data_IF_729860032820
#
_entry.id   IF_729860032820
#
_cell.length_a   1.000
_cell.length_b   1.000
_cell.length_c   1.000
_cell.angle_alpha   90.00
_cell.angle_beta   90.00
_cell.angle_gamma   90.00
#
_symmetry.space_group_name_H-M   'P 1'
#
loop_
_entity.id
_entity.type
_entity.pdbx_description
1 polymer ?
#
# COMPACT_ATOMS: atom_id res chain seq x y z
N UNK A 1 33.77 33.52 1.23
CA UNK A 1 32.62 33.19 0.44
C UNK A 1 32.15 31.91 0.69
N UNK A 2 31.19 31.92 1.22
CA UNK A 2 30.16 31.01 2.06
C UNK A 2 30.20 29.79 1.58
N UNK A 3 30.50 28.34 2.78
CA UNK A 3 29.99 27.58 2.76
C UNK A 3 28.79 27.43 3.25
N UNK A 4 28.29 27.36 2.59
CA UNK A 4 26.43 27.27 2.82
C UNK A 4 26.26 25.84 2.79
N UNK A 5 26.73 24.87 3.77
CA UNK A 5 26.00 23.27 4.47
C UNK A 5 24.26 24.01 4.10
N UNK A 6 23.98 22.92 3.28
CA UNK A 6 22.43 22.94 3.08
C UNK A 6 22.35 21.53 3.82
N UNK A 7 22.76 21.43 5.28
CA UNK A 7 21.80 20.42 6.07
C UNK A 7 20.43 21.35 6.23
N UNK A 8 19.03 20.55 5.73
CA UNK A 8 17.89 20.75 5.96
C UNK A 8 17.59 19.01 6.15
N UNK A 9 18.41 18.50 6.70
CA UNK A 9 17.96 17.04 7.79
C UNK A 9 17.34 18.06 9.06
N UNK A 10 16.36 17.91 9.55
CA UNK A 10 15.88 18.67 10.69
C UNK A 10 16.28 17.80 11.70
N UNK A 11 17.35 17.82 12.87
CA UNK A 11 18.23 17.20 13.96
C UNK A 11 16.79 16.67 14.41
N UNK A 12 16.24 15.12 14.80
CA UNK A 12 15.20 15.21 15.63
C UNK A 12 15.75 15.56 16.96
N UNK A 13 15.05 16.33 18.33
CA UNK A 13 15.09 16.69 19.06
C UNK A 13 14.49 15.18 20.51
N UNK A 14 16.05 15.36 20.95
CA UNK A 14 16.25 13.64 21.74
C UNK A 14 15.25 13.80 22.61
N UNK A 15 14.55 12.66 23.13
CA UNK A 15 13.30 12.73 23.99
C UNK A 15 11.99 13.14 23.85
N UNK A 16 11.71 13.19 22.77
CA UNK A 16 10.47 13.73 21.79
C UNK A 16 9.89 12.19 21.34
N UNK A 17 8.45 11.85 21.59
CA UNK A 17 7.33 11.50 20.63
C UNK A 17 7.31 11.81 19.34
N UNK A 18 7.38 10.90 18.30
CA UNK A 18 7.24 10.97 16.93
C UNK A 18 5.55 9.88 16.63
N UNK A 19 5.06 10.41 15.62
CA UNK A 19 3.70 10.04 14.76
C UNK A 19 4.60 8.85 14.09
N UNK A 20 3.54 7.67 13.71
CA UNK A 20 3.76 6.28 13.07
C UNK A 20 3.57 7.20 11.80
N UNK A 21 3.89 6.74 10.47
CA UNK A 21 3.48 6.39 9.32
C UNK A 21 3.80 4.55 8.60
N UNK A 22 3.01 4.17 8.76
CA UNK A 22 3.09 2.72 8.20
C UNK A 22 2.78 2.74 6.69
N UNK A 23 3.76 2.45 5.97
CA UNK A 23 4.01 2.33 4.32
C UNK A 23 3.80 1.26 4.17
N UNK A 24 2.97 0.79 3.42
CA UNK A 24 2.82 -0.44 2.37
C UNK A 24 3.08 -0.37 1.02
N UNK A 25 3.73 -0.59 0.14
CA UNK A 25 4.40 -0.70 -1.10
C UNK A 25 3.13 -0.96 -2.09
N UNK A 26 3.25 -0.49 -2.96
CA UNK A 26 2.61 -0.71 -4.18
C UNK A 26 3.08 -1.75 -5.24
N UNK A 27 2.33 -2.53 -5.62
CA UNK A 27 3.52 -3.54 -6.98
C UNK A 27 2.51 -4.88 -7.27
N UNK A 28 1.27 -5.13 -6.81
CA UNK A 28 -0.04 -6.33 -6.94
C UNK A 28 0.62 -7.19 -6.39
N UNK A 29 0.98 -7.32 -5.18
CA UNK A 29 1.91 -7.96 -4.09
C UNK A 29 2.58 -9.36 -5.39
N UNK A 30 2.81 -8.89 -6.11
CA UNK A 30 4.04 -9.86 -7.65
C UNK A 30 5.10 -8.80 -6.92
N UNK A 31 5.42 -7.07 -7.45
CA UNK A 31 6.61 -6.65 -7.57
C UNK A 31 6.77 -5.34 -6.18
N UNK A 32 7.78 -5.08 -6.15
CA UNK A 32 7.37 -3.84 -5.30
C UNK A 32 8.73 -4.14 -4.18
N UNK A 33 9.44 -3.25 -3.39
CA UNK A 33 10.09 -3.30 -2.56
C UNK A 33 9.94 -1.99 -1.28
N UNK A 34 9.68 -2.79 -0.08
CA UNK A 34 9.77 -1.51 1.20
C UNK A 34 11.04 0.00 0.81
N UNK A 35 9.96 0.81 1.26
CA UNK A 35 10.87 1.96 1.25
C UNK A 35 11.34 2.30 -0.36
N UNK A 36 10.98 1.84 -1.57
CA UNK A 36 11.15 2.20 -2.66
C UNK A 36 11.10 3.49 -3.10
N UNK A 37 11.36 4.34 -3.23
CA UNK A 37 11.32 5.96 -3.32
C UNK A 37 10.79 6.20 -4.78
N UNK A 38 10.66 5.03 -5.63
CA UNK A 38 9.79 5.16 -7.16
C UNK A 38 8.17 4.91 -6.64
N UNK A 39 7.99 4.50 -5.47
CA UNK A 39 6.53 3.63 -4.95
C UNK A 39 6.23 4.72 -3.77
N UNK A 40 6.61 5.49 -3.07
CA UNK A 40 6.32 6.03 -2.14
C UNK A 40 5.91 7.79 -2.71
N UNK A 41 4.65 8.14 -2.52
CA UNK A 41 4.28 9.24 -3.17
C UNK A 41 4.79 10.30 -2.77
N UNK A 42 5.53 11.32 -3.53
CA UNK A 42 6.07 12.54 -3.19
C UNK A 42 5.42 13.37 -1.51
N UNK A 43 4.09 13.52 -1.87
CA UNK A 43 3.40 14.19 -1.11
C UNK A 43 3.32 13.37 0.39
N UNK A 44 3.26 12.20 0.18
CA UNK A 44 3.51 11.61 1.84
C UNK A 44 5.24 11.29 2.42
N UNK A 45 6.08 11.73 1.43
CA UNK A 45 7.12 11.87 2.43
C UNK A 45 6.80 13.53 2.67
N UNK A 46 6.79 14.18 1.99
CA UNK A 46 6.30 16.00 2.58
C UNK A 46 6.35 15.66 3.61
N UNK A 47 4.52 14.98 3.53
CA UNK A 47 3.84 15.05 5.09
C UNK A 47 4.33 14.52 6.01
N UNK A 48 5.35 13.04 5.94
CA UNK A 48 6.00 13.14 7.33
C UNK A 48 6.97 13.79 7.58
N UNK A 49 7.75 13.82 6.53
CA UNK A 49 8.75 14.78 6.91
C UNK A 49 8.07 16.24 7.67
N UNK A 50 7.14 16.84 7.53
CA UNK A 50 6.93 18.08 7.78
C UNK A 50 5.86 17.59 9.46
N UNK A 51 5.96 16.62 9.53
CA UNK A 51 5.24 16.59 10.85
C UNK A 51 6.62 15.45 11.81
N UNK A 52 7.87 15.10 11.11
CA UNK A 52 9.21 14.63 11.87
C UNK A 52 8.46 13.11 12.30
N UNK A 53 7.41 12.39 11.31
CA UNK A 53 6.99 11.19 11.53
C UNK A 53 8.37 9.87 11.10
N UNK A 54 8.11 8.89 11.90
CA UNK A 54 8.78 7.51 11.70
C UNK A 54 8.00 6.78 10.41
N UNK A 55 8.62 6.75 9.70
CA UNK A 55 8.06 5.73 8.74
C UNK A 55 8.94 4.69 8.37
N UNK A 56 7.53 3.80 8.61
CA UNK A 56 7.93 2.04 8.68
C UNK A 56 7.55 1.22 7.22
N UNK A 57 7.62 0.46 7.04
CA UNK A 57 7.58 -0.47 5.86
C UNK A 57 7.71 -1.89 5.81
N UNK A 58 6.77 -2.49 6.21
CA UNK A 58 7.54 -3.89 5.91
C UNK A 58 7.77 -4.61 4.87
N UNK A 59 8.79 -5.48 5.10
CA UNK A 59 9.44 -6.75 4.05
C UNK A 59 8.35 -7.53 3.45
N UNK A 60 7.02 -7.75 2.63
CA UNK A 60 6.41 -8.22 2.73
C UNK A 60 6.65 -9.23 1.90
N UNK A 61 6.09 -10.96 1.75
CA UNK A 61 6.64 -11.79 1.03
C UNK A 61 5.77 -11.54 -0.48
N UNK A 62 5.88 -11.78 -1.45
CA UNK A 62 4.94 -11.85 -2.39
C UNK A 62 5.13 -12.35 -3.22
N UNK A 63 3.66 -12.47 -3.61
CA UNK A 63 3.06 -13.19 -4.90
C UNK A 63 3.75 -13.76 -6.33
N UNK A 64 4.37 -14.57 -6.90
CA UNK A 64 3.55 -16.22 -6.90
C UNK A 64 4.11 -17.31 -5.84
N UNK A 65 5.45 -17.07 -5.12
CA UNK A 65 6.06 -17.55 -4.08
C UNK A 65 5.40 -17.74 -2.68
N UNK A 66 4.93 -16.61 -2.71
CA UNK A 66 3.78 -16.94 -1.17
C UNK A 66 2.83 -16.90 -1.34
N UNK A 67 1.59 -17.79 -0.33
CA UNK A 67 0.19 -17.41 -0.56
C UNK A 67 -0.08 -16.10 0.29
N UNK A 68 -1.62 -16.03 -0.54
CA UNK A 68 -2.30 -14.54 0.12
C UNK A 68 -2.19 -14.76 1.89
N UNK A 69 -2.33 -15.69 2.49
CA UNK A 69 -2.42 -16.30 3.62
C UNK A 69 -0.97 -15.58 4.52
N UNK A 70 0.10 -15.84 3.82
CA UNK A 70 1.77 -15.87 4.12
C UNK A 70 1.87 -14.07 4.42
N UNK A 71 1.23 -13.40 3.12
CA UNK A 71 1.46 -11.95 3.03
C UNK A 71 0.44 -11.45 4.14
N UNK A 72 -0.70 -11.99 4.53
CA UNK A 72 -1.35 -11.22 6.14
C UNK A 72 -0.50 -11.39 6.96
N UNK A 73 -0.23 -13.22 7.40
CA UNK A 73 0.79 -13.18 8.35
C UNK A 73 1.79 -12.88 8.27
N UNK A 74 2.41 -11.67 7.32
CA UNK A 74 3.49 -11.00 7.29
C UNK A 74 3.04 -9.67 8.00
N UNK A 75 1.93 -8.98 7.32
CA UNK A 75 1.06 -7.61 7.94
C UNK A 75 1.01 -7.98 9.24
N UNK A 76 -0.10 -9.02 9.94
CA UNK A 76 0.20 -9.45 11.47
C UNK A 76 1.06 -9.04 12.49
N UNK A 77 2.64 -9.94 11.75
CA UNK A 77 3.90 -9.68 12.20
C UNK A 77 4.31 -8.54 12.70
N UNK A 78 4.31 -7.79 11.22
CA UNK A 78 4.34 -6.23 11.51
C UNK A 78 3.65 -5.29 12.29
N UNK A 79 2.29 -5.49 12.54
CA UNK A 79 1.66 -4.74 13.82
C UNK A 79 2.05 -4.75 15.04
N UNK A 80 2.15 -6.90 15.24
CA UNK A 80 3.21 -7.19 16.35
C UNK A 80 4.15 -6.53 16.87
N UNK A 81 5.22 -6.36 15.83
CA UNK A 81 6.42 -5.50 15.97
C UNK A 81 6.31 -3.95 16.14
N UNK A 82 5.43 -3.47 15.59
CA UNK A 82 4.57 -1.33 16.03
C UNK A 82 4.64 -1.83 17.17
N UNK A 83 3.70 -2.29 17.57
CA UNK A 83 3.01 -2.00 18.85
C UNK A 83 3.56 -2.93 20.37
N UNK A 84 4.60 -3.92 19.81
CA UNK A 84 5.79 -3.92 21.08
C UNK A 84 7.29 -4.03 20.98
N UNK A 85 7.64 -3.85 19.85
CA UNK A 85 9.14 -3.79 19.82
C UNK A 85 9.79 -2.57 19.26
N UNK A 86 9.20 -1.74 17.94
CA UNK A 86 9.72 -0.86 17.50
C UNK A 86 9.67 0.25 18.20
N UNK A 87 8.91 0.74 19.30
CA UNK A 87 9.97 2.08 20.26
C UNK A 87 11.25 1.65 21.05
N UNK A 88 10.92 0.27 21.47
CA UNK A 88 12.64 0.29 22.37
C UNK A 88 13.50 0.12 21.18
N UNK A 89 13.40 -0.27 19.84
CA UNK A 89 14.92 -0.21 18.97
C UNK A 89 14.98 1.44 18.64
N UNK A 90 14.20 1.87 18.56
CA UNK A 90 13.85 3.65 18.10
C UNK A 90 14.45 4.13 19.46
N UNK A 91 14.26 4.01 20.21
CA UNK A 91 14.37 5.09 21.95
C UNK A 91 16.37 4.49 21.49
N UNK A 92 16.44 3.38 21.64
CA UNK A 92 18.15 2.81 21.82
C UNK A 92 18.74 3.60 20.56
N UNK A 93 18.23 3.31 19.27
CA UNK A 93 19.34 3.76 18.26
C UNK A 93 18.74 5.35 18.38
N UNK A 94 18.20 5.84 18.19
CA UNK A 94 18.08 7.52 17.96
C UNK A 94 17.64 8.49 18.80
N UNK A 95 17.47 7.57 20.31
CA UNK A 95 16.95 8.55 21.52
C UNK A 95 15.46 9.21 21.43
N UNK A 96 14.56 9.04 20.43
CA UNK A 96 13.27 9.29 20.25
C UNK A 96 12.75 8.23 20.63
N UNK A 97 11.06 8.58 20.75
CA UNK A 97 9.62 7.38 20.97
C UNK A 97 9.28 7.60 19.98
N UNK A 98 8.29 6.81 19.97
CA UNK A 98 6.74 6.17 18.98
C UNK A 98 5.58 6.68 19.94
N UNK A 99 5.07 7.65 19.22
CA UNK A 99 3.57 8.17 19.55
C UNK A 99 3.12 7.02 18.42
N UNK A 100 2.08 5.89 19.89
CA UNK A 100 1.53 4.70 19.16
C UNK A 100 0.08 5.13 19.44
N UNK A 101 -0.02 6.32 19.75
CA UNK A 101 -1.66 7.09 19.81
C UNK A 101 -1.66 8.00 18.57
N UNK A 102 -0.25 8.48 17.45
CA UNK A 102 -0.40 8.92 16.07
C UNK A 102 -0.12 7.89 15.35
N UNK A 103 -0.69 7.02 14.94
CA UNK A 103 -0.18 5.99 13.55
C UNK A 103 -1.58 6.34 12.24
N UNK A 104 -0.84 6.20 11.59
CA UNK A 104 -1.14 6.24 10.06
C UNK A 104 -1.36 4.70 9.40
N UNK A 105 -1.40 4.80 8.28
CA UNK A 105 -1.77 3.85 7.38
C UNK A 105 -1.31 3.96 5.94
N UNK A 106 -1.07 3.92 5.22
CA UNK A 106 -1.03 4.10 3.95
C UNK A 106 0.20 4.09 2.68
N UNK A 107 -0.77 3.46 1.77
CA UNK A 107 0.77 3.41 0.01
C UNK A 107 -0.18 3.92 -1.17
N UNK A 108 0.42 3.86 -2.08
CA UNK A 108 0.02 3.74 -3.33
C UNK A 108 0.47 2.72 -4.43
N UNK A 109 -0.42 2.95 -6.02
CA UNK A 109 -0.08 2.21 -6.45
C UNK A 109 -0.11 0.52 -6.60
N UNK A 110 -1.47 -0.12 -6.51
CA UNK A 110 -1.82 -1.34 -5.95
C UNK A 110 -1.51 -1.22 -4.57
N UNK A 111 -1.28 -0.83 -3.06
CA UNK A 111 -1.17 -1.47 -1.87
C UNK A 111 -3.30 -1.66 -1.44
N UNK A 112 -3.57 -1.59 -2.10
CA UNK A 112 -5.10 -2.18 -1.69
C UNK A 112 -5.58 -2.56 -2.48
N UNK A 113 -6.53 -3.57 -2.62
CA UNK A 113 -7.12 -4.08 -3.42
C UNK A 113 -8.55 -4.73 -3.38
N UNK A 114 -9.64 -4.52 -4.07
CA UNK A 114 -11.28 -5.16 -3.48
C UNK A 114 -10.96 -6.07 -4.62
N UNK A 115 -10.67 -7.21 -4.16
CA UNK A 115 -10.34 -8.54 -4.73
C UNK A 115 -12.25 -9.24 -5.48
N UNK A 116 -13.08 -8.61 -4.35
CA UNK A 116 -14.31 -9.35 -4.73
C UNK A 116 -14.74 -7.93 -5.81
N UNK A 117 -14.43 -7.09 -6.44
CA UNK A 117 -14.98 -6.34 -7.52
C UNK A 117 -15.08 -7.39 -8.74
N UNK A 118 -15.90 -7.41 -9.44
CA UNK A 118 -16.57 -7.85 -10.98
C UNK A 118 -14.91 -6.83 -11.65
N UNK A 119 -15.08 -5.88 -11.50
CA UNK A 119 -14.27 -5.07 -12.24
C UNK A 119 -12.89 -5.11 -12.26
N UNK A 120 -12.27 -6.36 -10.99
CA UNK A 120 -10.65 -6.01 -10.91
C UNK A 120 -10.45 -7.29 -11.39
N UNK A 121 -9.02 -7.16 -12.57
CA UNK A 121 -8.51 -8.28 -13.17
C UNK A 121 -9.66 -9.35 -13.21
N UNK A 122 -10.53 -8.69 -14.67
CA UNK A 122 -11.34 -9.35 -15.35
C UNK A 122 -10.67 -10.26 -16.36
N UNK A 123 -11.43 -11.54 -16.26
CA UNK A 123 -10.92 -12.56 -17.17
C UNK A 123 -11.30 -12.05 -18.52
N UNK A 124 -10.53 -12.02 -19.12
CA UNK A 124 -10.83 -11.34 -20.81
C UNK A 124 -11.39 -12.74 -21.54
N UNK A 125 -12.58 -12.48 -22.49
CA UNK A 125 -12.71 -13.38 -23.63
C UNK A 125 -11.49 -14.26 -24.31
N UNK A 126 -10.59 -13.49 -24.93
CA UNK A 126 -9.37 -14.22 -25.18
C UNK A 126 -8.00 -13.97 -24.52
N UNK A 127 -7.76 -15.02 -23.99
CA UNK A 127 -6.28 -15.18 -23.54
C UNK A 127 -5.03 -15.61 -24.18
N UNK A 128 -4.31 -15.06 -24.59
CA UNK A 128 -3.29 -15.20 -25.65
C UNK A 128 -2.73 -16.78 -24.78
N UNK A 129 -2.64 -17.68 -25.36
CA UNK A 129 -1.65 -18.91 -25.12
C UNK A 129 -0.39 -18.75 -24.44
N UNK A 130 0.47 -17.75 -25.15
CA UNK A 130 1.92 -17.53 -24.80
C UNK A 130 1.80 -16.51 -23.49
N UNK A 131 1.17 -16.27 -23.40
CA UNK A 131 1.16 -15.00 -21.49
C UNK A 131 0.57 -16.07 -20.67
N UNK A 132 -0.42 -16.82 -21.03
CA UNK A 132 -0.86 -17.98 -20.24
C UNK A 132 0.61 -19.26 -19.73
N UNK A 133 1.08 -19.67 -20.72
CA UNK A 133 2.00 -20.23 -20.87
C UNK A 133 3.28 -19.56 -20.24
N UNK A 134 3.82 -18.65 -20.24
CA UNK A 134 4.67 -17.87 -19.35
C UNK A 134 4.61 -17.94 -17.39
N UNK A 135 3.43 -17.44 -17.70
CA UNK A 135 2.95 -18.03 -16.19
C UNK A 135 3.23 -19.15 -15.62
N UNK A 136 2.50 -20.15 -16.18
CA UNK A 136 2.73 -21.49 -15.86
C UNK A 136 4.24 -22.39 -15.73
N UNK A 137 5.12 -21.51 -16.90
CA UNK A 137 6.67 -21.64 -16.68
C UNK A 137 7.06 -21.21 -15.45
N UNK A 138 6.74 -19.84 -14.91
CA UNK A 138 7.01 -19.04 -13.80
C UNK A 138 6.97 -20.38 -13.19
N UNK A 139 5.73 -20.26 -12.47
CA UNK A 139 5.34 -21.06 -11.37
C UNK A 139 5.74 -22.54 -11.24
N UNK A 140 6.20 -23.48 -12.59
CA UNK A 140 6.77 -24.51 -12.72
C UNK A 140 8.47 -24.81 -12.36
N UNK A 141 8.59 -23.50 -12.06
CA UNK A 141 10.25 -23.10 -11.72
C UNK A 141 10.12 -22.66 -10.10
N UNK A 142 9.37 -22.63 -9.77
CA UNK A 142 9.77 -22.05 -8.47
C UNK A 142 10.19 -23.21 -7.74
N UNK A 143 11.08 -22.53 -6.73
CA UNK A 143 12.10 -23.90 -6.07
C UNK A 143 11.29 -23.73 -4.48
N UNK A 144 10.61 -24.88 -4.44
CA UNK A 144 10.36 -25.28 -3.45
C UNK A 144 10.62 -24.47 -1.77
N UNK A 145 9.99 -23.85 -1.04
CA UNK A 145 11.02 -23.22 0.14
C UNK A 145 11.51 -21.73 -0.27
N UNK A 146 11.00 -21.04 -1.28
CA UNK A 146 12.25 -19.64 -2.07
C UNK A 146 10.31 -19.04 -1.74
N UNK A 147 10.69 -17.70 -1.04
CA UNK A 147 10.44 -16.50 -1.29
C UNK A 147 10.99 -15.36 -1.84
N UNK A 148 9.83 -14.05 -2.13
CA UNK A 148 10.52 -12.86 -2.67
C UNK A 148 10.02 -12.37 -1.41
N UNK A 149 10.97 -11.15 -1.13
CA UNK A 149 10.57 -10.39 -0.21
C UNK A 149 10.87 -8.70 -0.66
N UNK A 150 11.28 -8.70 -1.75
CA UNK A 150 11.88 -7.62 -2.80
C UNK A 150 11.71 -7.68 -4.32
N UNK A 151 11.31 -6.87 -5.28
CA UNK A 151 11.27 -6.59 -6.84
C UNK A 151 11.03 -5.82 -7.28
N UNK A 152 12.57 -4.85 -6.85
CA UNK A 152 11.99 -4.15 -7.73
C UNK A 152 12.14 -3.61 -8.89
N UNK A 153 11.60 -1.99 -9.14
CA UNK A 153 11.05 -1.83 -10.46
C UNK A 153 12.35 -1.50 -11.33
N UNK A 154 12.35 -2.72 -12.67
CA UNK A 154 11.11 -2.88 -13.80
C UNK A 154 10.94 -4.58 -13.17
N UNK A 155 11.40 -5.09 -12.16
CA UNK A 155 11.75 -6.94 -11.93
C UNK A 155 10.01 -7.26 -11.81
N UNK A 156 10.01 -8.36 -12.92
CA UNK A 156 8.57 -9.16 -12.86
C UNK A 156 7.89 -8.24 -13.37
N UNK A 157 7.70 -7.17 -14.02
CA UNK A 157 6.78 -6.31 -14.01
C UNK A 157 5.94 -7.36 -15.44
N UNK A 158 6.48 -8.20 -16.15
CA UNK A 158 5.78 -9.04 -17.44
C UNK A 158 5.38 -10.51 -17.06
N UNK A 159 5.60 -10.64 -15.72
CA UNK A 159 4.42 -11.53 -14.91
C UNK A 159 3.16 -10.86 -13.98
N UNK A 160 3.45 -9.73 -13.72
CA UNK A 160 2.16 -9.18 -13.00
C UNK A 160 1.76 -8.56 -13.88
N UNK A 161 1.74 -8.02 -15.61
CA UNK A 161 1.32 -7.64 -16.50
C UNK A 161 0.39 -8.91 -17.29
N UNK A 162 1.16 -10.18 -17.46
CA UNK A 162 0.77 -11.29 -17.86
C UNK A 162 -0.48 -11.62 -16.80
N UNK A 163 0.04 -12.37 -15.57
CA UNK A 163 -1.32 -12.56 -14.39
C UNK A 163 -1.93 -11.63 -14.54
N UNK A 164 -2.53 -10.46 -14.55
CA UNK A 164 -3.52 -9.34 -14.37
C UNK A 164 -4.20 -9.27 -15.90
N UNK A 165 -3.84 -9.39 -16.68
CA UNK A 165 -4.43 -9.32 -18.12
C UNK A 165 -4.69 -10.78 -18.49
N UNK A 166 -4.56 -11.61 -17.99
CA UNK A 166 -5.05 -13.10 -17.91
C UNK A 166 -5.87 -13.13 -16.97
N UNK A 167 -6.27 -12.75 -16.44
CA UNK A 167 -7.31 -12.58 -15.34
C UNK A 167 -6.66 -13.77 -14.25
N UNK A 168 -5.33 -14.30 -14.52
CA UNK A 168 -5.03 -15.27 -13.23
C UNK A 168 -4.35 -14.52 -12.28
N UNK A 169 -4.50 -13.28 -12.10
CA UNK A 169 -4.14 -12.76 -10.99
C UNK A 169 -5.20 -13.56 -9.71
N UNK A 170 -6.10 -13.76 -9.89
CA UNK A 170 -6.78 -14.38 -8.86
C UNK A 170 -6.35 -15.55 -8.52
N UNK A 171 -5.45 -16.49 -9.78
CA UNK A 171 -5.55 -18.01 -9.71
C UNK A 171 -4.03 -17.55 -8.46
N UNK A 172 -3.40 -16.63 -8.45
CA UNK A 172 -1.88 -16.74 -7.67
C UNK A 172 -2.47 -16.06 -5.82
N UNK A 173 -3.54 -15.83 -5.43
CA UNK A 173 -4.65 -15.62 -4.93
C UNK A 173 -5.27 -16.93 -4.34
N UNK A 174 -4.99 -17.70 -4.92
CA UNK A 174 -5.84 -19.16 -4.45
C UNK A 174 -7.25 -19.23 -4.10
N UNK A 175 -7.88 -18.14 -3.98
CA UNK A 175 -8.96 -18.01 -3.58
C UNK A 175 -8.88 -17.84 -2.27
N UNK A 176 -8.32 -16.92 -1.41
CA UNK A 176 -8.17 -17.16 -0.69
C UNK A 176 -9.01 -16.17 0.21
N UNK A 177 -10.39 -16.18 0.99
CA UNK A 177 -10.68 -15.40 1.52
C UNK A 177 -10.63 -14.35 2.56
N UNK A 178 -9.55 -14.72 3.22
CA UNK A 178 -8.86 -13.60 4.17
C UNK A 178 -8.48 -12.53 3.23
N UNK A 179 -8.12 -12.70 2.20
CA UNK A 179 -7.39 -11.60 0.82
C UNK A 179 -8.85 -10.73 0.72
N UNK A 180 -10.20 -11.18 0.90
CA UNK A 180 -11.22 -10.56 0.26
C UNK A 180 -11.42 -9.42 1.28
N UNK A 181 -11.66 -8.25 0.84
CA UNK A 181 -11.59 -6.57 2.08
C UNK A 181 -13.05 -6.54 2.24
N UNK A 182 -14.04 -6.92 1.58
CA UNK A 182 -15.89 -6.93 1.56
C UNK A 182 -15.56 -7.79 2.72
N UNK A 183 -15.10 -9.37 2.84
CA UNK A 183 -15.17 -10.06 3.89
C UNK A 183 -14.73 -9.70 5.48
N UNK A 184 -13.42 -8.78 5.15
CA UNK A 184 -13.13 -8.20 6.47
C UNK A 184 -13.66 -7.13 6.33
N UNK A 185 -14.71 -6.31 5.49
CA UNK A 185 -15.48 -5.04 6.27
C UNK A 185 -16.65 -5.46 7.26
N UNK A 186 -17.23 -6.75 5.99
CA UNK A 186 -18.38 -7.02 7.35
C UNK A 186 -18.28 -7.49 8.51
N UNK A 187 -16.40 -8.17 8.90
CA UNK A 187 -16.58 -8.80 9.69
C UNK A 187 -15.56 -8.15 11.19
N UNK A 188 -15.18 -6.88 10.93
CA UNK A 188 -15.06 -5.52 12.02
C UNK A 188 -15.61 -5.05 12.48
N UNK A 189 -15.52 -4.81 13.43
CA UNK A 189 -16.12 -3.96 14.64
C UNK A 189 -16.00 -2.74 14.43
N UNK A 190 -14.93 -2.25 14.30
CA UNK A 190 -14.14 -0.99 13.87
C UNK A 190 -13.35 -0.27 12.61
N UNK A 191 -13.91 0.18 11.82
CA UNK A 191 -12.99 0.60 10.59
C UNK A 191 -12.39 1.86 10.74
N UNK A 192 -11.18 2.07 10.63
CA UNK A 192 -10.66 3.73 10.71
C UNK A 192 -10.87 4.85 9.96
N UNK A 193 -10.55 5.92 10.01
CA UNK A 193 -10.99 6.55 9.38
C UNK A 193 -9.99 6.38 8.34
N UNK A 194 -11.00 6.43 6.90
CA UNK A 194 -9.99 6.47 5.41
C UNK A 194 -10.16 7.46 4.49
N UNK A 195 -9.06 7.69 3.86
CA UNK A 195 -9.09 8.40 2.48
C UNK A 195 -8.72 7.82 1.57
N UNK A 196 -9.55 7.46 0.31
CA UNK A 196 -9.57 7.08 -0.67
C UNK A 196 -8.97 8.22 -1.69
N UNK A 197 -7.91 7.89 -2.39
CA UNK A 197 -7.47 8.57 -3.77
C UNK A 197 -7.65 8.02 -4.94
N UNK A 198 -8.51 8.15 -6.13
CA UNK A 198 -8.60 7.43 -7.59
C UNK A 198 -8.53 8.20 -8.08
N UNK A 199 -7.92 7.24 -9.99
CA UNK A 199 -7.77 8.34 -10.68
C UNK A 199 -9.10 7.82 -11.66
N UNK A 200 -9.51 8.83 -12.35
CA UNK A 200 -10.95 8.54 -13.31
C UNK A 200 -10.46 7.82 -14.21
N UNK A 201 -8.96 7.74 -14.87
CA UNK A 201 -8.61 7.01 -16.03
C UNK A 201 -7.47 6.21 -15.81
N UNK A 202 -8.11 4.98 -14.70
CA UNK A 202 -7.19 4.33 -14.49
C UNK A 202 -7.70 3.03 -15.00
N UNK A 203 -6.45 2.27 -15.85
CA UNK A 203 -7.04 1.18 -16.59
C UNK A 203 -6.73 0.33 -15.66
N UNK A 204 -5.84 0.09 -14.45
CA UNK A 204 -5.65 -0.82 -13.89
C UNK A 204 -6.70 -1.35 -12.85
N UNK A 205 -6.64 -0.69 -12.24
CA UNK A 205 -7.76 -0.46 -10.35
C UNK A 205 -9.23 0.64 -11.26
N UNK A 206 -10.20 0.51 -11.66
CA UNK A 206 -11.00 1.12 -11.93
C UNK A 206 -11.68 2.03 -11.14
N UNK A 207 -12.19 3.21 -11.68
CA UNK A 207 -12.54 4.16 -10.45
C UNK A 207 -14.03 2.79 -10.01
N UNK A 208 -14.75 2.42 -11.12
CA UNK A 208 -15.76 1.36 -10.69
C UNK A 208 -15.73 0.82 -9.13
N UNK A 209 -14.40 -0.07 -9.44
CA UNK A 209 -13.87 -0.97 -8.24
C UNK A 209 -13.72 0.06 -6.77
N UNK A 210 -13.22 1.01 -7.34
CA UNK A 210 -13.25 2.08 -5.77
C UNK A 210 -14.28 2.51 -5.34
N UNK A 211 -15.07 3.02 -6.52
CA UNK A 211 -16.81 3.71 -6.10
C UNK A 211 -17.24 2.50 -5.01
N UNK A 212 -17.63 0.87 -5.85
CA UNK A 212 -18.08 0.33 -4.91
C UNK A 212 -17.42 0.16 -3.72
N UNK A 213 -16.12 0.21 -3.64
CA UNK A 213 -15.74 -0.11 -2.37
C UNK A 213 -16.08 1.07 -1.13
N UNK A 214 -16.16 2.12 -1.34
CA UNK A 214 -16.59 3.39 -0.80
C UNK A 214 -18.02 3.08 -0.40
N UNK A 215 -18.99 2.38 -1.57
CA UNK A 215 -20.38 2.35 -1.15
C UNK A 215 -20.40 1.83 -0.12
N UNK A 216 -19.52 0.43 0.00
CA UNK A 216 -19.43 -0.92 0.95
C UNK A 216 -19.49 -0.36 2.21
N UNK A 217 -18.14 0.56 1.92
CA UNK A 217 -17.83 0.79 3.87
C UNK A 217 -18.59 1.80 4.27
N UNK A 218 -19.46 2.91 3.21
CA UNK A 218 -20.54 3.52 3.93
C UNK A 218 -22.22 2.73 4.51
N UNK A 219 -21.78 1.78 3.88
CA UNK A 219 -23.04 0.72 4.11
C UNK A 219 -23.31 -0.23 5.45
N UNK A 220 -21.79 -0.49 5.78
CA UNK A 220 -21.40 -1.09 5.94
C UNK A 220 -21.12 -0.83 7.72
N UNK A 221 -20.25 0.64 7.59
CA UNK A 221 -19.88 1.19 8.42
C UNK A 221 -20.54 2.88 8.33
N UNK A 222 -21.57 3.53 8.48
CA UNK A 222 -21.96 4.51 8.44
C UNK A 222 -21.27 5.36 9.19
N UNK A 223 -20.85 5.44 10.40
CA UNK A 223 -20.07 6.25 10.89
C UNK A 223 -18.41 6.82 11.06
N UNK A 224 -18.16 5.71 9.92
CA UNK A 224 -16.58 5.84 9.60
C UNK A 224 -16.15 7.31 8.82
N UNK A 225 -15.48 8.04 9.28
CA UNK A 225 -15.11 8.79 7.88
C UNK A 225 -14.47 8.48 7.16
N UNK A 226 -14.72 9.13 6.02
CA UNK A 226 -14.43 8.28 5.01
C UNK A 226 -14.49 9.79 3.74
N UNK A 227 -12.85 10.08 3.14
CA UNK A 227 -12.86 10.93 2.30
C UNK A 227 -12.70 10.20 1.13
N UNK A 228 -13.47 10.59 -0.07
CA UNK A 228 -12.91 9.98 -1.61
C UNK A 228 -12.55 10.85 -2.72
N UNK A 229 -11.76 10.88 -2.91
CA UNK A 229 -10.96 11.80 -3.76
C UNK A 229 -10.56 11.77 -5.15
N UNK A 230 -11.49 12.22 -6.36
CA UNK A 230 -11.67 11.44 -7.82
C UNK A 230 -10.63 12.80 -8.31
N UNK A 231 -9.83 12.25 -8.77
CA UNK A 231 -8.82 13.11 -10.01
C UNK A 231 -8.74 12.96 -11.59
N UNK A 232 -8.58 13.70 -11.99
CA UNK A 232 -8.94 13.51 -13.85
C UNK A 232 -7.13 12.72 -14.28
N UNK A 233 -7.10 11.59 -13.78
CA UNK A 233 -5.56 11.05 -13.94
C UNK A 233 -5.44 9.60 -13.98
N UNK A 234 -4.74 9.05 -14.36
CA UNK A 234 -4.54 7.63 -14.63
C UNK A 234 -3.99 7.04 -13.19
N UNK A 235 -3.48 5.53 -13.64
CA UNK A 235 -3.05 4.92 -12.83
C UNK A 235 -1.87 5.46 -12.31
N UNK A 236 -1.21 5.57 -10.52
CA UNK A 236 -0.49 5.69 -9.83
C UNK A 236 0.15 7.26 -10.19
N UNK A 237 -0.86 7.90 -10.39
CA UNK A 237 -1.09 9.19 -11.15
C UNK A 237 -0.14 10.59 -9.78
N UNK A 238 -0.29 9.70 -8.01
CA UNK A 238 -0.04 10.33 -7.06
C UNK A 238 1.72 10.49 -7.07
N UNK A 239 2.42 9.58 -7.60
CA UNK A 239 3.81 9.40 -6.80
C UNK A 239 4.67 11.39 -6.85
N UNK A 240 4.42 11.66 -8.09
CA UNK A 240 5.26 12.86 -8.40
C UNK A 240 4.13 13.96 -7.67
N UNK A 241 3.16 13.62 -7.27
CA UNK A 241 2.06 14.99 -6.55
C UNK A 241 2.85 15.47 -5.19
N UNK A 242 2.96 16.76 -4.77
CA UNK A 242 3.41 17.73 -3.81
C UNK A 242 2.11 18.00 -2.81
N UNK A 243 2.45 18.43 -1.83
CA UNK A 243 1.60 19.01 -1.07
C UNK A 243 0.81 20.21 -0.60
N UNK A 244 1.33 20.91 -2.50
CA UNK A 244 0.71 22.22 -2.68
C UNK A 244 -0.62 21.66 -3.76
N UNK A 245 -0.72 20.15 -4.16
CA UNK A 245 -2.00 19.97 -4.60
C UNK A 245 -3.15 20.23 -4.06
N UNK A 246 -4.12 20.72 -4.53
CA UNK A 246 -5.61 20.50 -3.84
C UNK A 246 -5.87 19.65 -3.66
N UNK A 247 -5.84 18.39 -3.62
CA UNK A 247 -6.75 17.38 -3.45
C UNK A 247 -5.71 16.43 -2.20
N UNK A 248 -4.39 17.22 -2.28
CA UNK A 248 -3.61 16.60 -1.27
C UNK A 248 -3.97 17.39 -0.03
N UNK A 249 -3.91 18.65 -0.37
CA UNK A 249 -4.33 19.32 0.88
C UNK A 249 -5.37 19.39 1.66
N UNK A 250 -6.87 19.21 1.25
CA UNK A 250 -7.65 18.48 1.67
C UNK A 250 -7.57 17.01 2.35
N UNK A 251 -6.92 15.96 1.69
CA UNK A 251 -6.93 14.97 2.18
C UNK A 251 -6.08 14.88 3.29
N UNK A 252 -4.75 15.79 3.79
CA UNK A 252 -4.38 15.66 4.52
C UNK A 252 -4.90 16.77 5.90
N UNK A 253 -6.05 17.96 5.31
CA UNK A 253 -6.73 18.16 6.56
C UNK A 253 -7.47 16.65 7.24
N UNK A 254 -8.28 16.05 5.81
CA UNK A 254 -8.81 15.02 6.89
C UNK A 254 -7.98 13.95 8.14
N UNK A 255 -6.72 13.76 7.07
CA UNK A 255 -5.89 12.86 7.78
C UNK A 255 -5.58 13.22 8.99
N UNK A 256 -5.33 14.66 9.70
CA UNK A 256 -5.08 15.29 10.67
C UNK A 256 -6.02 15.57 11.82
N UNK A 257 -7.51 15.35 11.26
CA UNK A 257 -7.80 15.17 12.03
C UNK A 257 -8.64 13.95 12.73
N UNK A 258 -7.70 12.97 12.38
CA UNK A 258 -7.38 11.42 12.71
C UNK A 258 -6.13 10.90 12.99
N UNK A 259 -4.95 11.33 12.91
CA UNK A 259 -3.52 11.56 13.08
C UNK A 259 -3.17 12.04 14.46
#
# INVERSE_FOLDING_TARGET
>A
MSHAEFDTFRRLDVGTARPLLAHFHGGGLITGTALDSQMIPLWLLQFAESRGAIVASPCLRLLPEALGSEILDDIKDFWGFVFTTLNSIVAQTYGISVDLGRVAAGGGRHCAFDLDSFAFSPRPLYVPEAASASISEYLSNIKPGTFRVSSPSPEYRGLFQAAFNTGRYRDLLRGDRHMRIREALRKAKDVPPIWIAQGVNDRITSQEAASELVQEIRAAHPDTPLLYSLQPSGHGFDVSHGMTEAWVQEGLRFTEQHW
#
